data_IF_055489235136
#
_entry.id   IF_055489235136
#
_cell.length_a   1.000
_cell.length_b   1.000
_cell.length_c   1.000
_cell.angle_alpha   90.00
_cell.angle_beta   90.00
_cell.angle_gamma   90.00
#
_symmetry.space_group_name_H-M   'P 1'
#
loop_
_entity.id
_entity.type
_entity.pdbx_description
1 polymer ?
#
# COMPACT_ATOMS: atom_id res chain seq x y z
N UNK A 1 -18.58 -12.47 -10.78
CA UNK A 1 -17.40 -13.26 -10.46
C UNK A 1 -16.60 -12.57 -9.31
N UNK A 2 -17.10 -13.12 -8.16
CA UNK A 2 -16.66 -12.74 -6.98
C UNK A 2 -15.64 -13.52 -6.43
N UNK A 3 -14.52 -13.52 -6.74
CA UNK A 3 -13.19 -14.32 -6.24
C UNK A 3 -13.16 -14.42 -4.42
N UNK A 4 -13.66 -15.78 -4.15
CA UNK A 4 -13.84 -15.95 -2.65
C UNK A 4 -12.25 -15.80 -2.35
N UNK A 5 -11.88 -14.83 -1.51
CA UNK A 5 -10.16 -14.60 -1.08
C UNK A 5 -9.68 -14.70 0.31
N UNK A 6 -10.53 -16.20 0.67
CA UNK A 6 -10.12 -16.05 2.41
C UNK A 6 -8.46 -16.37 2.76
N UNK A 7 -7.29 -16.73 1.40
CA UNK A 7 -6.47 -16.83 1.72
C UNK A 7 -5.11 -15.54 1.26
N UNK A 8 -5.93 -14.69 0.44
CA UNK A 8 -4.86 -13.70 0.09
C UNK A 8 -5.01 -12.49 0.83
N UNK A 9 -6.18 -12.65 1.60
CA UNK A 9 -6.77 -11.34 2.60
C UNK A 9 -5.42 -11.47 3.95
N UNK A 10 -5.48 -12.66 4.04
CA UNK A 10 -4.66 -13.60 5.32
C UNK A 10 -2.88 -13.01 4.84
N UNK A 11 -2.52 -13.39 3.89
CA UNK A 11 -1.12 -13.22 3.39
C UNK A 11 -0.89 -11.58 3.67
N UNK A 12 -2.13 -10.83 2.52
CA UNK A 12 -2.01 -9.45 2.50
C UNK A 12 -1.77 -8.47 3.94
N UNK A 13 -2.74 -9.00 4.99
CA UNK A 13 -2.59 -8.63 6.26
C UNK A 13 -1.34 -8.65 7.44
N UNK A 14 -0.97 -10.26 6.64
CA UNK A 14 0.53 -10.54 7.46
C UNK A 14 1.82 -9.42 6.65
N UNK A 15 1.58 -9.19 5.47
CA UNK A 15 2.03 -8.17 4.95
C UNK A 15 2.35 -6.67 5.23
N UNK A 16 1.05 -6.55 5.40
CA UNK A 16 0.85 -5.30 5.94
C UNK A 16 1.53 -4.99 7.90
N UNK A 17 1.36 -5.95 8.24
CA UNK A 17 1.62 -6.40 9.30
C UNK A 17 3.35 -6.17 10.02
N UNK A 18 4.14 -6.81 8.85
CA UNK A 18 5.38 -6.98 8.52
C UNK A 18 5.93 -6.10 8.29
N UNK A 19 5.80 -5.48 7.48
CA UNK A 19 6.07 -4.42 6.86
C UNK A 19 5.98 -2.99 7.11
N UNK A 20 4.83 -2.69 7.99
CA UNK A 20 3.89 -1.48 7.96
C UNK A 20 3.84 -1.14 9.14
N UNK A 21 3.40 -1.95 10.23
CA UNK A 21 3.25 -1.96 11.51
C UNK A 21 4.04 -2.22 12.45
N UNK A 22 4.17 -1.20 13.28
CA UNK A 22 5.51 -1.10 14.26
C UNK A 22 6.78 -0.90 13.46
N UNK A 23 6.82 -0.40 12.23
CA UNK A 23 8.26 0.20 11.35
C UNK A 23 8.79 1.32 12.10
N UNK A 24 9.80 1.78 12.51
CA UNK A 24 11.13 2.73 12.72
C UNK A 24 10.98 3.65 10.94
N UNK A 25 10.94 2.92 9.94
CA UNK A 25 10.90 3.52 9.10
C UNK A 25 10.21 3.83 7.40
N UNK A 26 8.58 4.36 8.14
CA UNK A 26 7.51 4.08 7.35
C UNK A 26 8.16 4.66 5.94
N UNK A 27 9.06 5.22 5.33
CA UNK A 27 9.19 5.59 3.81
C UNK A 27 10.30 5.07 3.22
N UNK A 28 10.94 3.69 4.02
CA UNK A 28 12.18 3.46 3.07
C UNK A 28 11.67 2.06 2.16
N UNK A 29 10.19 2.01 2.27
CA UNK A 29 9.62 0.72 1.08
C UNK A 29 8.79 1.32 0.23
N UNK A 30 8.79 2.56 0.72
CA UNK A 30 7.69 3.44 -0.19
C UNK A 30 8.11 4.80 -1.17
N UNK A 31 7.34 4.74 -2.62
CA UNK A 31 8.32 6.24 -2.93
C UNK A 31 6.97 6.43 -3.25
N UNK A 32 7.15 7.97 -3.11
CA UNK A 32 6.29 9.35 -3.16
C UNK A 32 5.71 9.15 -4.67
N UNK A 33 4.71 9.36 -5.26
CA UNK A 33 3.61 9.46 -5.91
C UNK A 33 4.54 11.25 -6.64
N UNK A 34 4.80 11.05 -8.20
CA UNK A 34 4.95 12.61 -8.68
C UNK A 34 3.95 13.43 -8.84
N UNK A 35 3.87 14.78 -8.81
CA UNK A 35 2.75 15.88 -9.98
C UNK A 35 1.95 16.11 -8.27
N UNK A 36 0.56 16.12 -8.39
CA UNK A 36 -0.73 16.09 -7.89
C UNK A 36 -0.94 15.13 -6.70
N UNK A 37 -0.45 14.32 -6.37
CA UNK A 37 -0.55 13.12 -5.42
C UNK A 37 0.84 12.84 -4.81
N UNK A 38 1.76 13.72 -4.26
CA UNK A 38 2.80 14.46 -3.63
C UNK A 38 2.34 13.85 -2.45
N UNK A 39 1.35 13.65 -1.71
CA UNK A 39 0.41 13.27 -0.28
C UNK A 39 0.78 11.37 -0.32
N UNK A 40 1.00 10.77 -1.47
CA UNK A 40 0.45 9.81 -1.39
C UNK A 40 1.83 8.73 -1.55
N UNK A 41 1.88 7.25 -1.00
CA UNK A 41 2.89 6.66 -1.22
C UNK A 41 2.47 4.97 -1.57
N UNK A 42 3.34 4.75 -2.17
CA UNK A 42 3.11 3.68 -2.80
C UNK A 42 3.98 2.78 -2.19
N UNK A 43 3.80 1.14 -1.74
CA UNK A 43 3.96 0.22 -1.39
C UNK A 43 4.57 -1.01 -2.10
N UNK A 44 5.35 -1.24 -2.51
CA UNK A 44 5.38 -3.12 -3.14
C UNK A 44 5.41 -4.24 -2.67
N UNK A 45 4.84 -4.72 -1.78
CA UNK A 45 4.57 -5.95 -1.49
C UNK A 45 4.35 -7.93 -2.36
N UNK A 46 5.33 -8.00 -2.65
CA UNK A 46 5.18 -8.91 -3.68
C UNK A 46 4.52 -9.08 -4.86
N UNK A 47 3.37 -9.19 -5.28
CA UNK A 47 2.61 -8.96 -6.25
C UNK A 47 1.78 -7.86 -6.34
N UNK A 48 1.21 -7.18 -5.21
CA UNK A 48 0.55 -6.28 -4.72
C UNK A 48 1.24 -4.94 -4.44
N UNK A 49 0.74 -3.95 -4.87
CA UNK A 49 0.77 -2.35 -4.66
C UNK A 49 -0.30 -1.57 -3.68
N UNK A 50 0.18 -1.14 -2.46
CA UNK A 50 -0.45 -0.10 -1.83
C UNK A 50 -0.38 0.71 -2.04
N UNK A 51 -1.04 1.72 -1.91
CA UNK A 51 -1.47 3.54 -1.79
C UNK A 51 -1.96 4.05 -0.66
N UNK A 52 -1.30 4.71 0.10
CA UNK A 52 -0.95 5.15 1.19
C UNK A 52 -1.08 6.66 1.36
N UNK A 53 -1.81 7.14 2.34
CA UNK A 53 -1.16 8.64 2.71
C UNK A 53 -0.47 7.83 4.05
N UNK A 54 0.58 8.79 4.67
CA UNK A 54 1.64 9.09 5.35
C UNK A 54 1.31 10.01 6.56
N UNK A 55 0.81 10.55 7.15
CA UNK A 55 0.50 11.80 8.11
C UNK A 55 1.62 11.37 9.30
N UNK A 56 2.54 12.37 9.09
CA UNK A 56 3.62 12.55 10.17
C UNK A 56 3.07 12.95 11.32
N UNK A 57 2.42 13.79 11.39
CA UNK A 57 1.89 14.27 12.85
C UNK A 57 1.37 13.66 13.71
N UNK A 58 0.50 12.43 13.18
CA UNK A 58 0.24 11.84 13.91
C UNK A 58 0.12 9.80 14.00
N UNK A 59 1.50 9.78 13.07
CA UNK A 59 2.28 9.04 13.01
C UNK A 59 1.07 7.46 12.17
N UNK A 60 -0.19 7.80 11.46
CA UNK A 60 -0.87 7.37 10.92
C UNK A 60 -0.45 7.19 9.53
N UNK A 61 -0.21 5.74 8.89
CA UNK A 61 -0.56 4.95 7.49
C UNK A 61 -2.20 4.88 7.27
N UNK A 62 -2.64 5.49 6.64
CA UNK A 62 -4.01 5.23 5.60
C UNK A 62 -3.82 4.36 4.42
N UNK A 63 -4.32 3.31 4.35
CA UNK A 63 -4.15 2.63 3.10
C UNK A 63 -5.80 3.43 2.00
N UNK A 64 -5.19 3.99 0.75
CA UNK A 64 -6.09 4.63 0.38
C UNK A 64 -6.38 3.31 -0.69
N UNK A 65 -5.77 2.51 -1.27
CA UNK A 65 -5.82 1.57 -2.14
C UNK A 65 -4.94 0.30 -2.16
N UNK A 66 -5.51 -1.13 -2.53
CA UNK A 66 -4.55 -2.02 -2.50
C UNK A 66 -5.08 -2.76 -4.07
N UNK A 67 -4.17 -3.11 -4.96
CA UNK A 67 -4.07 -3.43 -6.26
C UNK A 67 -3.13 -4.77 -6.68
N UNK A 68 -3.40 -5.81 -7.38
CA UNK A 68 -2.51 -7.02 -7.60
C UNK A 68 -1.79 -6.23 -8.82
N UNK A 69 -0.36 -6.33 -8.68
CA UNK A 69 0.68 -6.37 -10.09
C UNK A 69 0.30 -6.38 -11.30
N UNK A 70 -0.64 -7.85 -11.72
CA UNK A 70 -0.94 -7.92 -13.10
C UNK A 70 -2.41 -7.37 -13.76
N UNK A 71 -3.13 -6.32 -12.75
CA UNK A 71 -4.07 -5.24 -12.90
C UNK A 71 -3.88 -4.40 -12.68
N UNK A 72 -2.15 -3.67 -12.88
CA UNK A 72 -1.81 -2.12 -12.76
C UNK A 72 -1.62 -2.12 -14.09
N UNK A 73 -3.02 -1.06 -14.92
CA UNK A 73 -2.49 -0.10 -15.37
C UNK A 73 -3.93 1.18 -14.86
N UNK A 74 -4.27 1.16 -14.05
CA UNK A 74 -5.40 2.04 -13.26
C UNK A 74 -4.86 2.52 -12.01
N UNK A 75 -3.81 3.76 -12.32
CA UNK A 75 -3.12 4.87 -11.58
C UNK A 75 -3.15 6.21 -12.80
N UNK A 76 -4.05 6.09 -13.52
CA UNK A 76 -3.86 7.17 -14.41
C UNK A 76 -4.74 8.23 -13.81
N UNK A 77 -4.58 9.37 -13.64
CA UNK A 77 -5.39 11.08 -13.24
C UNK A 77 -6.58 10.37 -13.47
#
# INVERSE_FOLDING_TARGET
MVHNTSGVRVILLSLIDRNIVNTSEPFKNGKALMRELKELWRYRIGDYRILCRINKEDIIIEIVKIAHQKSVYIFRK
#
